data_IF_417709766034
#
_entry.id   IF_417709766034
#
_cell.length_a   1.000
_cell.length_b   1.000
_cell.length_c   1.000
_cell.angle_alpha   90.00
_cell.angle_beta   90.00
_cell.angle_gamma   90.00
#
_symmetry.space_group_name_H-M   'P 1'
#
loop_
_entity.id
_entity.type
_entity.pdbx_description
1 polymer ?
#
# COMPACT_ATOMS: atom_id res chain seq x y z
N UNK A 1 -1.49 -31.72 8.76
CA UNK A 1 -2.77 -30.69 9.41
C UNK A 1 -2.44 -29.32 9.55
N UNK A 2 -1.52 -29.17 10.69
CA UNK A 2 -0.72 -27.92 11.11
C UNK A 2 -0.40 -27.26 10.02
N UNK A 3 0.60 -28.00 9.28
CA UNK A 3 1.23 -27.64 7.83
C UNK A 3 0.64 -26.64 6.73
N UNK A 4 -0.19 -27.73 6.39
CA UNK A 4 -1.60 -27.38 5.44
C UNK A 4 -2.00 -25.99 5.93
N UNK A 5 -2.35 -25.85 7.15
CA UNK A 5 -3.25 -24.74 7.83
C UNK A 5 -2.07 -23.41 7.34
N UNK A 6 -0.72 -23.21 7.65
CA UNK A 6 0.26 -22.43 7.62
C UNK A 6 0.22 -22.05 6.36
N UNK A 7 0.54 -23.32 5.95
CA UNK A 7 0.90 -22.64 4.30
C UNK A 7 -0.34 -21.97 3.56
N UNK A 8 -1.81 -22.25 3.76
CA UNK A 8 -2.85 -21.38 3.66
C UNK A 8 -3.03 -20.07 3.77
N UNK A 9 -2.42 -20.09 5.62
CA UNK A 9 -2.45 -18.48 5.68
C UNK A 9 -1.37 -17.97 5.30
N UNK A 10 -0.14 -18.44 4.95
CA UNK A 10 0.64 -17.52 4.03
C UNK A 10 0.33 -17.22 2.77
N UNK A 11 -0.39 -18.15 2.05
CA UNK A 11 -0.91 -17.30 0.82
C UNK A 11 -2.36 -16.48 1.16
N UNK A 12 -3.32 -16.60 1.94
CA UNK A 12 -3.86 -15.72 1.85
C UNK A 12 -3.59 -14.73 2.92
N UNK A 13 -2.22 -14.15 3.51
CA UNK A 13 -1.82 -13.31 3.34
C UNK A 13 -1.48 -12.58 2.38
N UNK A 14 -0.86 -13.04 1.54
CA UNK A 14 -0.51 -12.72 0.39
C UNK A 14 -1.40 -12.31 -0.56
N UNK A 15 -2.80 -12.98 -0.72
CA UNK A 15 -3.81 -12.07 -1.14
C UNK A 15 -4.80 -10.85 -0.73
N UNK A 16 -4.58 -11.12 0.70
CA UNK A 16 -5.09 -9.95 1.16
C UNK A 16 -4.25 -8.36 1.22
N UNK A 17 -2.50 -9.12 0.71
CA UNK A 17 -1.56 -7.74 0.99
C UNK A 17 -2.07 -6.94 -1.16
N UNK A 18 -2.41 -7.78 -1.69
CA UNK A 18 -2.53 -7.40 -3.10
C UNK A 18 -3.69 -6.85 -2.90
N UNK A 19 -5.10 -6.96 -1.59
CA UNK A 19 -5.98 -6.16 -1.78
C UNK A 19 -5.60 -4.89 -1.41
N UNK A 20 -4.73 -4.96 -0.03
CA UNK A 20 -4.51 -3.82 0.53
C UNK A 20 -3.91 -2.15 -0.44
N UNK A 21 -2.95 -3.14 -1.27
CA UNK A 21 -2.20 -2.38 -2.07
C UNK A 21 -2.41 -1.96 -3.03
N UNK A 22 -3.68 -2.40 -3.38
CA UNK A 22 -5.02 -2.19 -4.73
C UNK A 22 -5.67 -1.01 -4.21
N UNK A 23 -6.16 -1.14 -2.92
CA UNK A 23 -6.64 0.06 -1.93
C UNK A 23 -6.38 1.37 -2.32
N UNK A 24 -4.78 1.35 -1.53
CA UNK A 24 -3.87 2.03 -1.55
C UNK A 24 -3.69 2.98 -2.65
N UNK A 25 -3.10 2.30 -3.87
CA UNK A 25 -3.31 2.85 -5.07
C UNK A 25 -4.11 3.73 -5.69
N UNK A 26 -5.43 3.09 -5.52
CA UNK A 26 -7.05 3.60 -5.92
C UNK A 26 -7.12 4.75 -5.17
N UNK A 27 -6.79 4.75 -3.89
CA UNK A 27 -7.01 6.08 -2.69
C UNK A 27 -6.03 7.06 -3.24
N UNK A 28 -4.49 6.85 -3.57
CA UNK A 28 -3.84 7.78 -4.59
C UNK A 28 -3.99 8.11 -5.52
N UNK A 29 -5.42 7.71 -6.40
CA UNK A 29 -5.70 8.22 -7.42
C UNK A 29 -6.57 9.55 -7.25
N UNK A 30 -7.42 9.28 -6.09
CA UNK A 30 -7.81 9.94 -5.57
C UNK A 30 -7.93 11.16 -5.17
N UNK A 31 -6.79 10.87 -4.18
CA UNK A 31 -5.89 12.00 -3.73
C UNK A 31 -5.02 13.14 -4.71
N UNK A 32 -4.41 12.28 -5.94
CA UNK A 32 -4.37 13.21 -7.00
C UNK A 32 -5.47 14.02 -7.75
N UNK A 33 -6.48 13.43 -8.07
CA UNK A 33 -7.59 14.36 -8.18
C UNK A 33 -8.11 15.48 -6.91
N UNK A 34 -7.44 15.23 -6.34
CA UNK A 34 -8.26 16.24 -4.64
C UNK A 34 -6.95 17.37 -4.57
N UNK A 35 -6.26 16.88 -5.06
CA UNK A 35 -4.62 17.91 -5.31
C UNK A 35 -4.77 18.75 -6.47
N UNK A 36 -5.00 18.49 -7.46
CA UNK A 36 -5.44 18.95 -8.28
C UNK A 36 -6.57 19.88 -8.32
N UNK A 37 -7.54 19.33 -7.33
CA UNK A 37 -9.09 20.06 -7.57
C UNK A 37 -8.78 21.43 -6.79
N UNK A 38 -8.71 22.83 -7.67
CA UNK A 38 -8.82 24.14 -6.34
C UNK A 38 -10.04 24.43 -6.04
N UNK A 39 -10.67 23.40 -5.76
CA UNK A 39 -12.14 23.43 -5.21
C UNK A 39 -12.66 22.29 -4.05
N UNK A 40 -11.52 21.66 -4.12
CA UNK A 40 -11.32 20.75 -3.13
C UNK A 40 -10.71 21.06 -1.67
N UNK A 41 -11.42 20.57 -0.39
CA UNK A 41 -11.33 20.74 1.15
C UNK A 41 -10.07 20.49 1.29
N UNK A 42 -9.26 21.31 2.77
CA UNK A 42 -8.32 20.33 3.57
C UNK A 42 -8.71 19.01 4.37
N UNK A 43 -10.29 18.92 4.34
CA UNK A 43 -10.97 17.75 5.39
C UNK A 43 -10.92 16.72 4.23
N UNK A 44 -11.14 16.84 2.92
CA UNK A 44 -10.68 15.64 1.55
C UNK A 44 -9.31 15.30 1.79
N UNK A 45 -8.46 16.03 1.14
CA UNK A 45 -7.13 15.60 1.57
C UNK A 45 -6.91 15.20 2.70
N UNK A 46 -7.17 15.40 3.73
CA UNK A 46 -7.16 14.32 4.85
C UNK A 46 -7.59 12.84 4.95
N UNK A 47 -8.77 13.02 4.61
CA UNK A 47 -9.55 11.99 4.55
C UNK A 47 -8.85 10.65 3.78
N UNK A 48 -8.18 11.33 2.58
CA UNK A 48 -7.09 10.24 1.77
C UNK A 48 -5.85 9.71 2.96
N UNK A 49 -5.36 11.03 3.72
CA UNK A 49 -4.06 10.29 4.17
C UNK A 49 -4.95 9.40 5.11
N UNK A 50 -5.98 9.93 5.84
CA UNK A 50 -6.18 8.89 7.10
C UNK A 50 -6.57 7.21 6.48
N UNK A 51 -7.39 6.95 5.49
CA UNK A 51 -7.34 5.83 4.60
C UNK A 51 -5.66 4.88 4.41
N UNK A 52 -4.89 6.04 3.63
CA UNK A 52 -4.07 5.10 3.64
C UNK A 52 -3.23 4.46 5.15
N UNK A 53 -3.05 5.35 5.92
CA UNK A 53 -2.68 5.11 7.13
C UNK A 53 -3.06 3.92 7.35
N UNK A 54 -4.64 3.75 7.39
CA UNK A 54 -5.26 2.80 8.20
C UNK A 54 -4.53 1.53 7.17
N UNK A 55 -4.83 1.49 5.82
CA UNK A 55 -4.17 0.20 5.23
C UNK A 55 -2.42 -0.18 5.18
N UNK A 56 -1.87 0.53 5.52
CA UNK A 56 -0.70 0.63 5.52
C UNK A 56 0.06 0.16 6.88
N UNK A 57 -0.95 0.05 8.30
CA UNK A 57 -1.08 -0.23 9.58
C UNK A 57 -1.84 -1.62 9.08
N UNK A 58 -2.26 -2.02 8.72
CA UNK A 58 -2.83 -3.57 8.31
C UNK A 58 -1.62 -4.36 7.35
N UNK A 59 -0.99 -3.52 6.67
CA UNK A 59 0.17 -4.06 5.49
C UNK A 59 1.25 -4.07 6.87
N UNK A 60 1.54 -3.84 7.59
CA UNK A 60 2.62 -4.22 8.73
C UNK A 60 2.20 -4.92 9.17
N UNK A 61 0.87 -5.58 9.93
CA UNK A 61 0.70 -6.00 10.34
C UNK A 61 0.43 -7.74 9.75
N UNK A 62 0.39 -7.46 8.64
CA UNK A 62 0.53 -9.30 7.72
C UNK A 62 1.81 -9.25 7.15
N UNK A 63 2.54 -8.70 7.15
CA UNK A 63 3.99 -9.01 7.04
C UNK A 63 4.82 -9.14 8.57
N UNK A 64 4.08 -8.97 9.65
CA UNK A 64 5.02 -9.60 10.83
C UNK A 64 4.51 -10.93 11.35
N UNK A 65 2.91 -10.94 10.74
CA UNK A 65 2.16 -12.18 11.10
C UNK A 65 3.00 -13.05 9.73
N UNK A 66 3.38 -12.85 8.69
CA UNK A 66 3.44 -13.46 7.47
C UNK A 66 5.29 -14.24 7.95
N UNK A 67 5.29 -13.01 8.00
CA UNK A 67 7.53 -13.39 8.67
C UNK A 67 7.47 -14.79 9.94
N UNK A 68 6.71 -14.64 10.90
CA UNK A 68 6.66 -15.68 11.84
C UNK A 68 6.51 -16.68 11.60
N UNK A 69 5.52 -16.97 10.66
CA UNK A 69 4.99 -18.31 10.04
C UNK A 69 5.49 -18.94 8.91
N UNK A 70 6.50 -17.86 8.10
CA UNK A 70 7.21 -18.44 6.95
C UNK A 70 8.43 -18.90 7.78
N UNK A 71 9.30 -18.22 8.49
CA UNK A 71 9.97 -18.98 9.23
C UNK A 71 9.57 -20.49 9.80
N UNK A 72 9.04 -20.61 10.18
CA UNK A 72 8.14 -22.10 10.63
C UNK A 72 7.97 -23.23 9.61
N UNK A 73 7.72 -22.54 8.16
CA UNK A 73 7.12 -23.43 7.28
C UNK A 73 8.53 -23.38 6.03
N UNK A 74 9.33 -22.85 5.99
CA UNK A 74 10.26 -22.85 5.10
C UNK A 74 10.76 -24.28 5.18
N UNK A 75 11.38 -24.72 5.82
CA UNK A 75 12.14 -26.21 5.77
C UNK A 75 10.68 -26.98 5.27
N UNK A 76 9.53 -26.72 5.92
CA UNK A 76 8.72 -27.93 4.75
C UNK A 76 7.98 -27.81 3.56
N UNK A 77 8.18 -26.32 2.95
CA UNK A 77 7.81 -26.16 1.80
C UNK A 77 9.96 -26.30 0.95
N UNK A 78 10.67 -26.30 1.67
CA UNK A 78 12.36 -26.36 0.64
C UNK A 78 11.78 -28.71 0.80
N UNK A 79 11.61 -28.73 1.78
CA UNK A 79 11.74 -30.80 1.65
C UNK A 79 10.76 -31.15 0.57
N UNK A 80 9.07 -30.87 0.96
CA UNK A 80 7.87 -31.74 0.33
C UNK A 80 7.45 -30.37 -0.61
N UNK A 81 8.50 -29.64 -1.75
CA UNK A 81 7.86 -29.22 -3.09
C UNK A 81 6.93 -30.01 -3.76
N UNK A 82 7.09 -30.90 -4.23
CA UNK A 82 6.00 -31.99 -4.76
C UNK A 82 5.15 -31.44 -4.63
N UNK A 83 4.39 -31.27 -2.81
CA UNK A 83 3.22 -31.85 -2.08
C UNK A 83 2.59 -30.02 -2.35
N UNK A 84 3.52 -29.16 -2.25
CA UNK A 84 2.95 -27.98 -2.50
C UNK A 84 3.24 -26.73 -3.62
N UNK A 85 3.52 -27.77 -4.59
CA UNK A 85 3.74 -27.16 -6.29
C UNK A 85 3.08 -26.09 -6.28
N UNK A 86 1.47 -26.25 -6.51
CA UNK A 86 0.61 -25.68 -6.60
C UNK A 86 0.03 -24.06 -5.29
N UNK A 87 0.48 -24.08 -4.20
CA UNK A 87 0.97 -23.09 -3.50
C UNK A 87 1.83 -22.56 -3.86
N UNK A 88 2.94 -23.07 -3.88
CA UNK A 88 4.50 -22.10 -4.03
C UNK A 88 4.02 -21.30 -5.52
N UNK A 89 3.74 -22.26 -6.17
CA UNK A 89 3.56 -21.29 -8.14
C UNK A 89 2.33 -20.25 -7.70
N UNK A 90 1.19 -20.30 -7.07
CA UNK A 90 0.46 -19.37 -6.20
C UNK A 90 0.98 -18.03 -5.83
N UNK A 91 1.64 -18.47 -4.72
CA UNK A 91 2.47 -17.63 -4.01
C UNK A 91 3.54 -16.68 -4.56
N UNK A 92 4.23 -17.02 -5.57
CA UNK A 92 5.02 -16.54 -6.67
C UNK A 92 4.77 -15.80 -7.23
N UNK A 93 3.54 -15.91 -7.64
CA UNK A 93 2.62 -14.98 -8.69
C UNK A 93 2.53 -13.95 -7.66
N UNK A 94 1.80 -14.28 -6.57
CA UNK A 94 1.39 -13.24 -5.50
C UNK A 94 2.65 -12.01 -5.24
N UNK A 95 3.98 -12.59 -4.81
CA UNK A 95 4.64 -11.91 -4.86
C UNK A 95 5.28 -10.88 -5.83
N UNK A 96 5.00 -12.05 -7.37
CA UNK A 96 5.09 -10.60 -8.28
C UNK A 96 4.50 -9.58 -8.54
N UNK A 97 2.90 -9.74 -8.43
CA UNK A 97 1.68 -8.75 -8.35
C UNK A 97 1.98 -7.41 -7.12
N UNK A 98 2.54 -8.14 -5.97
CA UNK A 98 2.98 -7.70 -4.99
C UNK A 98 4.21 -6.28 -5.31
N UNK A 99 5.13 -7.14 -5.65
CA UNK A 99 6.34 -6.40 -6.24
C UNK A 99 6.15 -5.09 -6.97
N UNK A 100 5.33 -5.24 -8.20
CA UNK A 100 4.58 -4.35 -9.01
C UNK A 100 3.59 -3.06 -8.73
N UNK A 101 2.95 -3.45 -7.82
CA UNK A 101 2.15 -2.55 -6.95
C UNK A 101 2.84 -2.05 -6.24
N UNK A 102 3.92 -2.24 -5.59
CA UNK A 102 4.65 -1.67 -4.57
C UNK A 102 5.26 -0.48 -5.33
N UNK A 103 5.79 -1.07 -6.53
CA UNK A 103 6.60 -0.07 -7.61
C UNK A 103 5.55 0.91 -7.95
N UNK A 104 4.13 0.85 -8.55
CA UNK A 104 3.41 1.45 -8.43
C UNK A 104 3.20 2.96 -7.85
N UNK A 105 2.24 2.04 -6.63
CA UNK A 105 2.33 2.54 -5.01
C UNK A 105 3.15 3.81 -4.94
N UNK A 106 4.70 3.40 -5.06
CA UNK A 106 5.97 4.32 -4.70
C UNK A 106 5.79 5.42 -6.15
N UNK A 107 5.77 5.10 -6.96
CA UNK A 107 5.78 6.43 -7.87
C UNK A 107 4.45 7.56 -7.68
N UNK A 108 3.20 6.53 -7.26
CA UNK A 108 2.07 7.07 -6.61
C UNK A 108 2.07 8.33 -5.94
N UNK A 109 3.17 8.28 -4.66
CA UNK A 109 3.13 8.67 -3.69
C UNK A 109 4.21 9.54 -4.39
N UNK A 110 5.01 9.56 -4.95
CA UNK A 110 6.14 10.81 -5.28
C UNK A 110 5.48 11.75 -6.19
N UNK A 111 4.72 11.66 -7.36
CA UNK A 111 4.03 12.32 -8.02
C UNK A 111 2.86 13.58 -6.95
N UNK A 112 2.35 12.39 -6.14
CA UNK A 112 1.43 13.24 -5.29
C UNK A 112 1.79 14.14 -3.76
N UNK A 113 3.10 13.65 -3.97
CA UNK A 113 3.76 14.39 -2.73
C UNK A 113 3.80 15.63 -3.92
N UNK A 114 4.74 15.82 -4.93
CA UNK A 114 5.41 17.00 -5.82
C UNK A 114 4.24 17.87 -5.77
N UNK A 115 2.80 17.20 -6.37
CA UNK A 115 1.37 17.83 -6.24
C UNK A 115 1.26 19.14 -5.14
N UNK A 116 1.22 17.93 -3.80
CA UNK A 116 1.19 18.42 -2.33
C UNK A 116 2.19 19.66 -2.28
N UNK A 117 3.47 19.99 -2.78
CA UNK A 117 4.15 20.69 -2.42
C UNK A 117 3.48 21.99 -3.18
N UNK A 118 3.48 21.89 -4.25
CA UNK A 118 2.76 23.29 -5.50
C UNK A 118 1.82 23.26 -5.14
N UNK A 119 0.30 22.92 -4.23
CA UNK A 119 -0.49 23.20 -4.12
C UNK A 119 -0.29 24.01 -2.48
N UNK A 120 0.26 23.73 -1.58
CA UNK A 120 0.82 24.48 -0.28
C UNK A 120 2.07 25.33 -0.62
N UNK A 121 2.77 25.28 -1.74
CA UNK A 121 3.35 27.03 -1.98
C UNK A 121 2.75 27.69 -2.44
N UNK A 122 1.35 27.49 -3.24
CA UNK A 122 0.47 28.72 -3.66
C UNK A 122 -0.03 29.19 -2.40
N UNK A 123 -0.85 28.25 -1.93
CA UNK A 123 -1.19 28.98 -0.28
C UNK A 123 -0.56 29.74 0.35
N UNK A 124 0.70 30.01 0.23
CA UNK A 124 1.66 30.52 1.09
C UNK A 124 2.57 31.26 0.21
N UNK A 125 2.08 32.01 -1.31
CA UNK A 125 2.34 32.60 -2.06
C UNK A 125 1.34 33.51 -1.63
N UNK A 126 0.16 32.95 -1.70
CA UNK A 126 -0.94 33.85 -1.57
C UNK A 126 -1.45 34.27 -0.16
N UNK A 127 -1.05 33.73 0.92
CA UNK A 127 -0.92 34.37 2.09
C UNK A 127 0.10 35.62 2.71
N UNK A 128 1.28 35.62 1.79
CA UNK A 128 2.35 36.45 1.55
C UNK A 128 1.90 38.00 0.87
N UNK A 129 1.34 37.88 -0.04
CA UNK A 129 0.30 39.04 -0.83
C UNK A 129 -0.59 39.75 0.13
N UNK A 130 -1.02 38.85 1.10
CA UNK A 130 -2.24 39.44 1.56
C UNK A 130 -2.17 40.11 3.10
N UNK A 131 -0.75 39.34 3.96
CA UNK A 131 0.08 40.41 4.73
C UNK A 131 1.12 40.93 4.26
N UNK A 132 1.14 41.29 3.03
CA UNK A 132 2.20 42.61 2.10
C UNK A 132 1.12 43.64 1.85
N UNK A 133 -0.89 43.42 1.35
CA UNK A 133 -1.27 45.06 1.22
C UNK A 133 -2.59 45.12 2.76
N UNK A 134 -1.33 44.57 4.05
CA UNK A 134 -2.19 44.88 5.56
C UNK A 134 -1.02 46.22 5.70
#
# INVERSE_FOLDING_TARGET
>A
MQDEAYVKILRESLEKKVELLNLISNENEIQSRVLSDPNATPDEFQATIDNKDKWITDISTLDNGFSAIFEKVKPLLENQKPKYRDEIARMKDLVRQITDLTTQVEKQEKENYLLAQQKFAGVRKQAQKIRKSQ
#
